data_IF_268509989964
#
_entry.id   IF_268509989964
#
_cell.length_a   1.000
_cell.length_b   1.000
_cell.length_c   1.000
_cell.angle_alpha   90.00
_cell.angle_beta   90.00
_cell.angle_gamma   90.00
#
_symmetry.space_group_name_H-M   'P 1'
#
loop_
_entity.id
_entity.type
_entity.pdbx_description
1 polymer ?
#
# COMPACT_ATOMS: atom_id res chain seq x y z
N UNK A 1 -17.03 -37.67 -16.66
CA UNK A 1 -15.95 -37.97 -18.06
C UNK A 1 -14.35 -37.67 -17.92
N UNK A 2 -13.66 -38.64 -17.98
CA UNK A 2 -12.29 -38.62 -18.22
C UNK A 2 -11.55 -38.91 -19.22
N UNK A 3 -10.46 -38.22 -20.03
CA UNK A 3 -10.07 -38.42 -21.55
C UNK A 3 -9.13 -40.01 -21.23
N UNK A 4 -9.37 -40.44 -22.01
CA UNK A 4 -8.41 -41.90 -21.83
C UNK A 4 -7.23 -41.53 -23.25
N UNK A 5 -6.11 -41.37 -22.64
CA UNK A 5 -4.73 -41.49 -23.42
C UNK A 5 -4.75 -42.58 -23.95
N UNK A 6 -4.93 -42.64 -25.32
CA UNK A 6 -3.96 -44.51 -26.08
C UNK A 6 -2.67 -43.91 -25.96
N UNK A 7 -2.41 -45.12 -25.44
CA UNK A 7 -0.24 -45.31 -25.78
C UNK A 7 -0.21 -45.10 -26.90
N UNK A 8 0.59 -44.14 -27.42
CA UNK A 8 1.33 -43.98 -28.72
C UNK A 8 3.03 -44.14 -28.46
N UNK A 9 3.32 -45.41 -28.34
CA UNK A 9 4.68 -45.98 -28.64
C UNK A 9 5.02 -46.99 -29.06
N UNK A 10 3.83 -47.96 -29.92
CA UNK A 10 4.70 -49.21 -30.70
C UNK A 10 5.26 -48.46 -31.79
N UNK A 11 6.14 -49.34 -32.55
CA UNK A 11 7.05 -49.06 -33.47
C UNK A 11 7.92 -47.82 -33.67
N UNK A 12 8.98 -48.07 -33.50
CA UNK A 12 10.27 -47.39 -33.98
C UNK A 12 11.55 -48.80 -33.58
N UNK A 13 11.96 -48.57 -34.68
CA UNK A 13 13.14 -49.66 -34.76
C UNK A 13 14.54 -49.31 -34.39
N UNK A 14 14.81 -50.39 -33.34
CA UNK A 14 15.91 -50.56 -32.27
C UNK A 14 17.29 -50.15 -32.72
N UNK A 15 17.72 -49.38 -33.68
CA UNK A 15 18.74 -48.33 -34.37
C UNK A 15 18.25 -47.40 -34.19
N UNK A 16 17.20 -46.86 -34.40
CA UNK A 16 16.85 -45.08 -34.19
C UNK A 16 16.51 -44.65 -32.90
N UNK A 17 16.25 -45.49 -31.96
CA UNK A 17 16.46 -45.34 -30.06
C UNK A 17 17.75 -44.81 -29.69
N UNK A 18 19.13 -45.69 -30.47
CA UNK A 18 20.01 -45.24 -29.09
C UNK A 18 20.45 -43.43 -30.04
N UNK A 19 20.44 -43.08 -31.28
CA UNK A 19 20.72 -41.90 -31.23
C UNK A 19 19.74 -41.05 -31.10
N UNK A 20 18.72 -40.74 -30.41
CA UNK A 20 17.33 -40.32 -30.06
C UNK A 20 18.04 -39.88 -28.49
N UNK A 21 18.55 -41.00 -28.00
CA UNK A 21 19.10 -40.97 -26.46
C UNK A 21 20.43 -40.24 -26.14
N UNK A 22 20.59 -40.07 -27.48
CA UNK A 22 22.31 -39.59 -27.24
C UNK A 22 21.78 -38.38 -27.47
N UNK A 23 21.08 -37.36 -28.11
CA UNK A 23 20.78 -36.15 -28.57
C UNK A 23 19.87 -35.72 -27.27
N UNK A 24 18.88 -36.22 -26.52
CA UNK A 24 18.58 -36.10 -25.44
C UNK A 24 19.78 -35.51 -24.26
N UNK A 25 20.35 -36.28 -24.16
CA UNK A 25 21.66 -36.38 -23.10
C UNK A 25 21.97 -35.12 -23.28
N UNK A 26 22.42 -34.78 -24.75
CA UNK A 26 23.47 -33.62 -24.85
C UNK A 26 22.92 -32.05 -24.27
N UNK A 27 21.25 -32.09 -24.85
CA UNK A 27 20.51 -30.54 -24.64
C UNK A 27 20.41 -30.41 -23.13
N UNK A 28 20.21 -31.90 -21.81
CA UNK A 28 19.96 -31.87 -20.83
C UNK A 28 21.74 -30.95 -20.21
N UNK A 29 22.51 -31.35 -20.96
CA UNK A 29 23.60 -30.82 -20.16
C UNK A 29 23.78 -29.24 -20.93
N UNK A 30 24.01 -29.06 -22.13
CA UNK A 30 23.87 -27.16 -22.55
C UNK A 30 23.26 -26.34 -21.34
N UNK A 31 21.76 -26.94 -21.23
CA UNK A 31 20.34 -26.23 -19.99
C UNK A 31 21.33 -26.16 -18.79
N UNK A 32 21.92 -27.14 -18.52
CA UNK A 32 22.85 -27.30 -16.69
C UNK A 32 23.63 -26.37 -17.19
N UNK A 33 24.38 -26.18 -17.77
CA UNK A 33 25.54 -24.79 -18.04
C UNK A 33 25.35 -23.74 -18.37
N UNK A 34 24.21 -23.35 -18.84
CA UNK A 34 23.52 -22.33 -19.19
C UNK A 34 22.82 -21.80 -17.76
N UNK A 35 22.49 -22.32 -17.13
CA UNK A 35 22.06 -21.96 -15.64
C UNK A 35 23.16 -21.77 -14.57
N UNK A 36 23.84 -22.86 -14.71
CA UNK A 36 25.33 -22.55 -13.92
C UNK A 36 25.64 -21.04 -14.46
N UNK A 37 25.76 -20.58 -15.49
CA UNK A 37 26.38 -19.59 -15.94
C UNK A 37 25.36 -18.52 -15.29
N UNK A 38 24.10 -18.12 -15.48
CA UNK A 38 23.32 -17.26 -15.10
C UNK A 38 23.52 -17.57 -13.66
N UNK A 39 23.46 -17.71 -12.94
CA UNK A 39 23.97 -18.24 -11.32
C UNK A 39 24.92 -17.15 -11.02
N UNK A 40 26.16 -17.13 -11.78
CA UNK A 40 27.85 -17.09 -11.36
C UNK A 40 27.33 -15.42 -12.21
N UNK A 41 26.41 -15.01 -13.01
CA UNK A 41 26.60 -13.70 -13.55
C UNK A 41 25.93 -12.70 -12.32
N UNK A 42 25.12 -13.30 -11.73
CA UNK A 42 23.91 -12.69 -10.51
C UNK A 42 24.72 -12.58 -9.86
N UNK A 43 25.56 -13.79 -9.16
CA UNK A 43 26.30 -13.55 -8.23
C UNK A 43 27.44 -12.36 -8.24
N UNK A 44 27.75 -12.10 -9.10
CA UNK A 44 29.18 -11.44 -10.17
C UNK A 44 28.63 -10.00 -9.66
N UNK A 45 27.00 -9.82 -10.18
CA UNK A 45 26.39 -8.27 -10.50
C UNK A 45 26.09 -8.13 -8.72
N UNK A 46 25.29 -8.97 -7.84
CA UNK A 46 25.45 -8.78 -6.48
C UNK A 46 26.28 -7.80 -5.98
N UNK A 47 28.00 -8.68 -5.98
CA UNK A 47 29.15 -8.42 -5.51
C UNK A 47 29.61 -7.11 -6.03
N UNK A 48 29.41 -6.35 -7.01
CA UNK A 48 29.67 -5.14 -7.61
C UNK A 48 28.61 -4.37 -6.92
N UNK A 49 27.17 -4.63 -6.69
CA UNK A 49 26.54 -3.42 -5.95
C UNK A 49 26.94 -3.40 -4.92
N UNK A 50 27.33 -4.27 -3.95
CA UNK A 50 28.04 -4.23 -2.66
C UNK A 50 28.78 -3.66 -2.51
N UNK A 51 29.83 -3.99 -3.31
CA UNK A 51 31.23 -2.70 -2.96
C UNK A 51 31.21 -1.77 -3.55
N UNK A 52 30.27 -0.98 -4.58
CA UNK A 52 29.33 -0.10 -4.80
C UNK A 52 29.08 1.12 -3.24
N UNK A 53 28.52 0.04 -2.89
CA UNK A 53 27.97 0.91 -1.82
C UNK A 53 28.78 0.53 -0.20
N UNK A 54 29.48 -0.14 -0.46
CA UNK A 54 30.41 0.27 1.26
C UNK A 54 31.32 0.98 0.56
N UNK A 55 31.78 1.51 -0.64
CA UNK A 55 32.39 2.63 -1.50
C UNK A 55 31.84 3.88 -0.40
N UNK A 56 30.56 3.78 -0.43
CA UNK A 56 29.68 5.27 -0.55
C UNK A 56 29.69 5.57 1.11
N UNK A 57 29.81 4.49 2.10
CA UNK A 57 29.68 4.57 3.08
C UNK A 57 31.17 5.49 3.67
N UNK A 58 32.27 5.67 3.07
CA UNK A 58 33.62 5.81 3.64
C UNK A 58 33.82 7.28 3.14
N UNK A 59 32.90 7.95 2.24
CA UNK A 59 33.07 9.39 2.21
C UNK A 59 32.45 10.05 2.98
N UNK A 60 31.26 9.53 4.07
CA UNK A 60 30.22 10.31 4.84
C UNK A 60 30.58 10.82 6.16
N UNK A 61 31.68 9.89 6.31
CA UNK A 61 31.90 10.02 8.03
C UNK A 61 32.69 10.86 8.32
N UNK A 62 33.65 11.50 7.88
CA UNK A 62 34.79 12.29 8.25
C UNK A 62 34.95 13.64 8.81
N UNK A 63 33.67 14.40 8.43
CA UNK A 63 33.24 15.87 8.98
C UNK A 63 31.98 15.98 9.75
N UNK A 64 32.15 15.69 10.84
CA UNK A 64 31.38 15.74 12.09
C UNK A 64 32.02 16.09 13.48
N UNK A 65 33.41 17.46 13.40
CA UNK A 65 33.93 18.02 15.16
C UNK A 65 33.40 19.18 14.97
N UNK A 66 32.21 19.45 15.26
CA UNK A 66 31.93 20.95 16.01
C UNK A 66 33.44 21.51 17.27
N UNK A 67 33.62 22.51 17.85
CA UNK A 67 32.40 23.70 18.12
C UNK A 67 32.85 25.22 17.94
N UNK A 68 31.83 25.95 18.26
CA UNK A 68 31.48 27.23 19.20
C UNK A 68 31.19 28.42 18.68
N UNK A 69 30.44 28.75 18.46
CA UNK A 69 29.56 30.15 19.53
C UNK A 69 30.35 31.56 18.65
N UNK A 70 29.10 32.00 18.36
CA UNK A 70 29.02 33.77 18.77
C UNK A 70 27.64 34.39 18.51
N UNK A 71 26.74 34.31 19.83
CA UNK A 71 25.63 35.51 20.57
C UNK A 71 26.19 36.80 20.06
N UNK A 72 25.03 37.38 19.49
CA UNK A 72 25.09 39.02 19.93
C UNK A 72 23.76 39.17 19.53
N UNK A 73 23.01 40.00 20.86
CA UNK A 73 21.74 40.30 21.72
C UNK A 73 21.84 41.66 21.03
N UNK A 74 20.45 42.00 20.88
CA UNK A 74 19.83 43.35 20.69
C UNK A 74 18.49 43.77 19.81
N UNK A 75 17.41 43.87 19.74
CA UNK A 75 16.80 44.83 21.20
C UNK A 75 15.35 45.14 20.64
N UNK A 76 14.27 44.82 21.81
CA UNK A 76 13.36 45.81 22.22
C UNK A 76 12.85 46.56 21.33
N UNK A 77 11.16 46.10 21.20
CA UNK A 77 10.68 47.47 20.75
C UNK A 77 8.84 46.61 21.08
N UNK A 78 7.94 47.21 21.70
CA UNK A 78 6.59 47.15 22.71
C UNK A 78 5.88 47.88 21.62
N UNK A 79 4.40 47.38 21.57
CA UNK A 79 3.53 48.34 21.82
C UNK A 79 2.29 47.38 21.51
N UNK A 80 1.50 46.44 22.40
CA UNK A 80 0.51 47.12 23.48
C UNK A 80 -1.27 47.07 22.77
N UNK A 81 -1.83 45.95 22.82
CA UNK A 81 -2.91 45.67 23.30
C UNK A 81 -4.30 46.60 22.93
N UNK A 82 -5.68 46.58 22.47
CA UNK A 82 -6.52 46.33 22.76
C UNK A 82 -7.68 45.59 21.71
N UNK A 83 -8.76 45.18 21.82
CA UNK A 83 -9.50 44.82 22.71
C UNK A 83 -10.66 43.99 22.66
N UNK A 84 -11.38 43.09 23.44
CA UNK A 84 -12.65 42.36 23.10
C UNK A 84 -13.97 42.91 22.21
N UNK A 85 -14.07 41.81 22.19
CA UNK A 85 -15.87 41.85 22.02
C UNK A 85 -16.37 40.47 22.07
N UNK A 86 -17.20 39.91 23.39
CA UNK A 86 -17.94 38.92 23.77
C UNK A 86 -19.24 39.33 23.64
N UNK A 87 -19.93 38.03 23.52
CA UNK A 87 -21.58 38.18 23.81
C UNK A 87 -22.45 37.06 22.42
N UNK A 88 -23.12 35.96 22.89
CA UNK A 88 -23.65 35.78 24.46
C UNK A 88 -24.29 34.13 24.01
N UNK A 89 -24.46 33.58 25.75
CA UNK A 89 -25.21 32.28 25.57
C UNK A 89 -26.53 31.97 25.06
N UNK A 90 -26.80 30.85 24.49
CA UNK A 90 -28.30 30.41 24.89
C UNK A 90 -28.16 28.69 25.38
N UNK A 91 -28.47 28.79 26.83
CA UNK A 91 -28.64 27.55 27.52
C UNK A 91 -30.39 27.23 27.57
N UNK A 92 -30.86 26.04 26.98
CA UNK A 92 -31.87 25.23 27.43
C UNK A 92 -31.92 23.86 27.81
N UNK A 93 -31.92 23.53 29.28
CA UNK A 93 -32.01 22.80 29.87
C UNK A 93 -33.66 21.62 29.46
N UNK A 94 -33.41 20.59 29.41
CA UNK A 94 -34.67 19.74 29.69
C UNK A 94 -34.45 18.49 30.26
N UNK A 95 -34.23 17.60 31.03
CA UNK A 95 -34.14 16.79 31.37
C UNK A 95 -35.66 15.84 31.05
N UNK A 96 -35.88 14.52 30.47
CA UNK A 96 -36.84 14.07 30.26
C UNK A 96 -36.70 12.41 30.45
N UNK A 97 -37.38 11.76 31.72
CA UNK A 97 -36.60 10.28 31.90
C UNK A 97 -38.68 9.58 31.95
N UNK A 98 -38.46 8.92 31.08
CA UNK A 98 -39.93 8.02 31.07
C UNK A 98 -39.45 6.22 31.14
N UNK A 99 -39.48 5.59 31.66
CA UNK A 99 -39.34 4.40 31.84
C UNK A 99 -41.11 3.64 31.78
N UNK A 100 -41.31 2.92 30.67
CA UNK A 100 -42.10 1.61 30.42
C UNK A 100 -41.65 0.39 29.74
N UNK A 101 -41.42 -0.96 29.81
CA UNK A 101 -42.19 -2.10 30.38
C UNK A 101 -42.32 -2.97 29.46
N UNK A 102 -42.17 -3.90 28.85
CA UNK A 102 -41.93 -5.40 28.91
C UNK A 102 -43.55 -5.64 27.68
N UNK A 103 -43.30 -6.68 27.00
CA UNK A 103 -43.16 -8.24 26.70
C UNK A 103 -42.68 -8.78 26.02
N UNK A 104 -42.21 -10.11 26.24
CA UNK A 104 -41.42 -11.41 25.67
C UNK A 104 -42.00 -12.00 24.69
N UNK A 105 -41.11 -12.32 23.48
CA UNK A 105 -41.28 -13.70 23.08
C UNK A 105 -39.64 -14.45 22.96
N UNK A 106 -39.84 -15.34 23.29
CA UNK A 106 -38.40 -16.43 23.67
C UNK A 106 -38.65 -17.34 22.34
N UNK A 107 -37.72 -17.27 21.22
CA UNK A 107 -37.46 -18.46 20.82
C UNK A 107 -35.73 -18.66 20.78
N UNK A 108 -35.40 -19.95 20.81
CA UNK A 108 -34.99 -20.84 21.32
C UNK A 108 -33.57 -21.26 20.30
N UNK A 109 -32.69 -21.38 20.95
CA UNK A 109 -31.18 -22.27 21.09
C UNK A 109 -30.89 -21.99 19.00
N UNK A 110 -29.51 -21.38 18.94
CA UNK A 110 -28.76 -22.06 18.06
C UNK A 110 -27.13 -21.68 18.73
N UNK A 111 -26.27 -22.22 19.85
CA UNK A 111 -24.95 -21.82 20.11
C UNK A 111 -24.56 -23.12 20.07
N UNK A 112 -23.31 -23.09 19.23
CA UNK A 112 -22.19 -22.97 20.11
C UNK A 112 -21.36 -21.93 18.66
N UNK A 113 -21.32 -20.77 18.20
CA UNK A 113 -20.26 -20.39 17.45
C UNK A 113 -19.40 -19.80 18.66
N UNK A 114 -17.76 -19.76 18.49
CA UNK A 114 -16.56 -19.89 19.51
C UNK A 114 -16.87 -18.55 19.24
N UNK A 115 -16.74 -17.98 20.81
CA UNK A 115 -16.15 -16.44 21.22
C UNK A 115 -14.48 -16.51 20.49
N UNK A 116 -14.07 -16.82 19.44
CA UNK A 116 -12.64 -16.05 18.61
C UNK A 116 -13.14 -14.56 18.86
N UNK A 117 -12.43 -14.10 19.12
CA UNK A 117 -12.55 -12.47 19.29
C UNK A 117 -11.39 -12.20 17.72
N UNK A 118 -12.05 -11.72 16.82
CA UNK A 118 -11.95 -11.46 15.63
C UNK A 118 -10.30 -10.89 15.62
N UNK A 119 -9.23 -11.37 14.67
CA UNK A 119 -8.04 -10.66 15.08
C UNK A 119 -7.76 -9.33 14.43
N UNK A 120 -6.80 -8.86 13.89
CA UNK A 120 -6.53 -7.44 13.39
C UNK A 120 -6.77 -7.41 12.23
N UNK A 121 -6.25 -8.90 11.05
CA UNK A 121 -6.16 -8.91 10.07
C UNK A 121 -7.69 -8.87 9.27
N UNK A 122 -8.39 -9.60 10.27
CA UNK A 122 -10.02 -9.76 9.81
C UNK A 122 -10.69 -8.39 10.27
N UNK A 123 -10.24 -7.66 11.09
CA UNK A 123 -11.24 -6.43 11.53
C UNK A 123 -10.72 -5.43 10.18
N UNK A 124 -9.38 -5.41 9.89
CA UNK A 124 -8.97 -4.78 8.61
C UNK A 124 -9.75 -4.95 7.34
N UNK A 125 -9.90 -6.47 6.88
CA UNK A 125 -10.37 -6.53 6.09
C UNK A 125 -11.67 -7.07 6.00
N UNK A 126 -12.61 -6.77 6.56
CA UNK A 126 -13.97 -6.62 7.34
C UNK A 126 -14.38 -4.68 7.23
N UNK A 127 -13.20 -4.05 7.62
CA UNK A 127 -13.69 -2.56 7.38
C UNK A 127 -13.35 -2.43 6.01
N UNK A 128 -12.74 -2.84 4.36
CA UNK A 128 -12.31 -2.27 3.80
C UNK A 128 -13.29 -2.86 2.80
N UNK A 129 -14.01 -3.96 3.00
CA UNK A 129 -14.77 -4.67 1.93
C UNK A 129 -15.97 -3.61 1.85
N UNK A 130 -16.35 -3.18 0.54
CA UNK A 130 -17.35 -2.24 0.25
C UNK A 130 -17.33 -1.46 0.39
N UNK A 131 -15.63 -0.82 0.48
CA UNK A 131 -15.63 0.89 1.07
C UNK A 131 -14.93 1.29 -0.69
N UNK A 132 -14.83 2.30 -0.65
CA UNK A 132 -14.21 3.23 -1.42
C UNK A 132 -13.23 4.30 -1.27
N UNK A 133 -11.93 4.22 -1.20
CA UNK A 133 -10.87 5.21 -0.83
C UNK A 133 -10.34 6.34 -2.27
N UNK A 134 -10.00 7.13 -1.64
CA UNK A 134 -9.09 8.18 -2.74
C UNK A 134 -7.45 7.76 -1.78
N UNK A 135 -6.23 7.81 -2.58
CA UNK A 135 -4.92 7.76 -2.00
C UNK A 135 -4.46 8.79 -2.61
N UNK A 136 -3.50 9.81 -1.92
CA UNK A 136 -3.34 11.13 -2.45
C UNK A 136 -1.50 11.29 -1.70
N UNK A 137 -0.77 11.80 -2.23
CA UNK A 137 0.38 12.64 -2.38
C UNK A 137 -0.38 13.70 -1.31
N UNK A 138 -0.01 13.74 -0.16
CA UNK A 138 -0.11 14.79 0.94
C UNK A 138 1.36 15.85 0.86
N UNK A 139 2.66 15.08 1.06
CA UNK A 139 3.26 16.01 1.04
C UNK A 139 4.76 15.16 0.52
N UNK A 140 5.76 16.09 -0.21
CA UNK A 140 6.84 16.01 -1.09
C UNK A 140 8.18 16.64 0.08
N UNK A 141 8.94 15.47 0.45
CA UNK A 141 10.09 15.51 1.84
C UNK A 141 9.48 16.50 2.94
N UNK A 142 8.31 16.57 3.55
CA UNK A 142 7.48 17.41 4.30
C UNK A 142 7.07 18.43 3.82
N UNK A 143 7.14 19.26 2.77
CA UNK A 143 6.65 20.36 2.26
C UNK A 143 5.10 19.43 1.63
N UNK A 144 3.97 20.61 1.87
CA UNK A 144 2.61 20.08 1.36
C UNK A 144 2.69 20.07 0.03
N UNK A 145 2.08 18.99 -0.49
CA UNK A 145 2.28 18.46 -2.35
C UNK A 145 1.96 19.56 -3.01
N UNK A 146 1.29 20.21 -3.23
CA UNK A 146 0.81 20.93 -4.18
C UNK A 146 2.02 22.43 -3.86
N UNK A 147 2.06 22.82 -2.45
CA UNK A 147 2.91 24.02 -2.41
C UNK A 147 4.43 23.11 -2.74
N UNK A 148 4.86 22.24 -2.59
CA UNK A 148 6.28 21.73 -3.58
C UNK A 148 6.07 22.06 -5.13
N UNK A 149 4.88 21.29 -5.88
CA UNK A 149 4.84 21.20 -7.06
C UNK A 149 5.00 23.04 -7.64
N UNK A 150 4.09 23.53 -6.96
CA UNK A 150 3.97 25.44 -6.89
C UNK A 150 5.70 26.18 -6.77
N UNK A 151 6.33 25.71 -5.65
CA UNK A 151 7.85 26.27 -6.19
C UNK A 151 9.03 25.33 -6.75
N UNK A 152 8.22 24.50 -7.57
CA UNK A 152 9.14 23.36 -8.20
C UNK A 152 9.98 22.88 -7.58
N UNK A 153 9.62 22.14 -6.65
CA UNK A 153 10.61 21.32 -5.43
C UNK A 153 9.76 20.10 -6.05
N UNK A 154 8.69 19.78 -6.28
CA UNK A 154 8.27 18.39 -6.28
C UNK A 154 7.97 18.68 -7.86
N UNK A 155 7.70 17.15 -8.80
CA UNK A 155 7.37 17.35 -9.84
C UNK A 155 6.18 17.81 -9.85
N UNK A 156 5.80 18.28 -11.26
CA UNK A 156 4.89 19.71 -11.36
C UNK A 156 3.42 18.38 -11.45
N UNK A 157 3.43 17.35 -11.30
CA UNK A 157 2.18 16.05 -11.97
C UNK A 157 2.10 15.06 -10.74
N UNK A 158 2.63 15.40 -9.47
CA UNK A 158 2.99 14.46 -8.34
C UNK A 158 1.47 14.25 -8.08
N UNK A 159 0.51 15.42 -7.42
CA UNK A 159 -0.68 14.65 -7.69
C UNK A 159 -1.46 14.76 -8.57
N UNK A 160 -1.88 14.98 -9.50
CA UNK A 160 -2.32 15.08 -10.42
C UNK A 160 -2.04 13.46 -11.06
N UNK A 161 -1.49 13.16 -11.13
CA UNK A 161 -1.03 11.45 -11.76
C UNK A 161 -0.68 10.23 -10.67
N UNK A 162 -0.40 10.82 -9.42
CA UNK A 162 -0.01 10.09 -8.54
C UNK A 162 -1.57 9.82 -7.30
N UNK A 163 -2.53 10.70 -7.87
CA UNK A 163 -3.60 10.65 -6.91
C UNK A 163 -4.65 9.10 -7.27
N UNK A 164 -4.98 8.27 -6.84
CA UNK A 164 -5.77 7.30 -7.46
C UNK A 164 -6.74 7.33 -6.52
N UNK A 165 -7.91 6.56 -7.33
CA UNK A 165 -9.60 5.71 -6.53
C UNK A 165 -9.11 4.06 -6.52
N UNK A 166 -9.84 3.93 -5.18
CA UNK A 166 -9.51 2.26 -5.05
C UNK A 166 -11.00 1.94 -4.59
N UNK A 167 -11.89 1.01 -4.65
CA UNK A 167 -13.14 0.02 -4.21
C UNK A 167 -12.53 -1.43 -3.80
N UNK A 168 -12.66 -1.82 -2.76
CA UNK A 168 -12.61 -3.16 -1.85
C UNK A 168 -13.72 -3.62 -2.21
N UNK A 169 -13.65 -4.86 -3.27
CA UNK A 169 -14.82 -5.60 -3.95
C UNK A 169 -15.47 -7.04 -2.93
N UNK A 170 -14.03 -7.45 -2.29
CA UNK A 170 -14.12 -8.66 -1.58
C UNK A 170 -12.80 -8.92 -0.91
N UNK A 171 -12.44 -10.01 0.10
CA UNK A 171 -11.98 -10.54 0.66
C UNK A 171 -10.10 -10.38 0.33
N UNK A 172 -10.23 -10.25 -1.23
CA UNK A 172 -8.80 -9.98 -1.54
C UNK A 172 -8.91 -9.75 -3.00
N UNK A 173 -9.77 -8.74 -3.50
CA UNK A 173 -9.85 -8.24 -4.92
C UNK A 173 -10.56 -7.09 -4.54
N UNK A 174 -9.66 -5.65 -5.19
CA UNK A 174 -9.96 -4.03 -5.10
C UNK A 174 -9.98 -4.09 -6.97
N UNK A 175 -10.42 -2.73 -7.30
CA UNK A 175 -10.72 -2.26 -8.51
C UNK A 175 -10.11 -1.04 -8.16
N UNK A 176 -9.54 0.05 -8.79
CA UNK A 176 -8.37 0.91 -8.72
C UNK A 176 -8.09 1.82 -10.49
N UNK A 177 -8.18 3.29 -9.70
CA UNK A 177 -8.23 3.92 -11.08
C UNK A 177 -7.33 5.11 -10.61
N UNK A 178 -6.09 5.28 -11.65
CA UNK A 178 -5.20 6.67 -11.56
C UNK A 178 -6.39 8.23 -12.14
N UNK A 179 -6.45 8.91 -11.59
CA UNK A 179 -7.15 9.98 -11.24
C UNK A 179 -6.40 10.59 -13.01
N UNK A 180 -5.23 10.77 -12.73
CA UNK A 180 -4.22 11.14 -13.92
C UNK A 180 -4.29 10.26 -15.37
N UNK A 181 -5.06 8.90 -15.05
CA UNK A 181 -5.00 8.17 -16.29
C UNK A 181 -5.82 7.92 -17.49
N UNK A 182 -5.32 7.90 -18.41
CA UNK A 182 -6.34 7.74 -19.23
C UNK A 182 -6.65 6.68 -19.41
N UNK A 183 -6.35 5.77 -19.35
CA UNK A 183 -6.58 4.31 -19.04
C UNK A 183 -8.15 3.82 -18.18
N UNK A 184 -8.27 2.45 -18.27
CA UNK A 184 -9.85 1.60 -17.74
C UNK A 184 -9.06 1.46 -16.47
N UNK A 185 -10.20 0.93 -15.49
CA UNK A 185 -10.48 0.78 -13.94
C UNK A 185 -9.55 -0.53 -14.34
N UNK A 186 -8.79 -1.01 -13.21
CA UNK A 186 -8.21 -2.01 -13.18
C UNK A 186 -8.52 -3.13 -12.29
N UNK A 187 -8.19 -3.95 -12.00
CA UNK A 187 -8.76 -5.18 -10.86
C UNK A 187 -7.05 -5.05 -10.08
N UNK A 188 -7.35 -5.29 -9.17
CA UNK A 188 -5.72 -6.00 -8.30
C UNK A 188 -6.34 -6.99 -7.61
N UNK A 189 -5.24 -7.32 -7.03
CA UNK A 189 -5.53 -8.38 -5.42
C UNK A 189 -4.43 -7.40 -4.51
N UNK A 190 -5.06 -7.24 -3.78
CA UNK A 190 -4.71 -7.09 -1.78
C UNK A 190 -4.50 -8.56 -0.86
N UNK A 191 -4.10 -8.01 0.13
CA UNK A 191 -3.88 -8.53 0.90
C UNK A 191 -3.68 -7.92 2.17
N UNK A 192 -3.76 -8.28 3.88
CA UNK A 192 -4.13 -8.11 5.16
C UNK A 192 -3.32 -8.81 6.09
N UNK A 193 -2.27 -8.22 6.44
CA UNK A 193 -1.23 -8.75 7.61
C UNK A 193 -1.91 -7.93 8.83
N UNK A 194 -1.18 -8.19 10.21
CA UNK A 194 -1.33 -7.33 11.54
C UNK A 194 -1.21 -6.20 11.04
N UNK A 195 -0.33 -5.09 10.66
CA UNK A 195 -0.03 -3.87 10.50
C UNK A 195 -0.36 -2.91 9.14
N UNK A 196 -0.37 -4.27 8.11
CA UNK A 196 -0.58 -3.10 6.76
C UNK A 196 -1.55 -4.14 6.14
N UNK A 197 -2.45 -2.91 5.13
CA UNK A 197 -2.81 -3.17 3.98
C UNK A 197 -1.63 -3.00 2.80
N UNK A 198 -1.70 -4.32 2.04
CA UNK A 198 -0.34 -4.80 1.13
C UNK A 198 -1.64 -4.71 0.05
N UNK A 199 -1.37 -3.70 -1.09
CA UNK A 199 -1.89 -3.58 -2.29
C UNK A 199 -0.24 -3.74 -3.33
N UNK A 200 -0.56 -5.42 -3.76
CA UNK A 200 0.52 -6.41 -4.60
C UNK A 200 1.15 -5.06 -5.64
N UNK A 201 0.00 -4.57 -6.75
CA UNK A 201 0.09 -4.42 -7.91
C UNK A 201 0.75 -2.79 -7.51
N UNK A 202 0.47 -2.23 -6.54
CA UNK A 202 1.16 -1.13 -6.04
C UNK A 202 2.71 -1.00 -5.22
N UNK A 203 3.04 -1.84 -5.00
CA UNK A 203 3.84 -2.12 -4.17
C UNK A 203 3.96 -1.66 -2.61
N UNK A 204 3.02 -1.06 -2.38
CA UNK A 204 2.55 -0.15 -1.01
C UNK A 204 1.84 -1.29 -0.05
N UNK A 205 3.14 -0.64 1.26
CA UNK A 205 2.32 -1.08 2.38
C UNK A 205 1.50 0.02 3.29
N UNK A 206 0.31 0.03 3.28
CA UNK A 206 -0.67 1.03 4.15
C UNK A 206 -0.66 1.02 5.52
N UNK A 207 -0.17 1.49 6.53
CA UNK A 207 -0.18 0.84 7.68
C UNK A 207 -1.44 0.93 8.06
N UNK A 208 -1.87 0.35 9.15
CA UNK A 208 -2.62 0.74 9.85
C UNK A 208 -2.94 0.34 11.54
N UNK A 209 -4.01 0.55 12.27
CA UNK A 209 -3.92 0.03 13.97
C UNK A 209 -5.03 -0.56 14.18
N UNK A 210 -5.37 -1.04 14.66
CA UNK A 210 -6.80 -1.77 15.68
C UNK A 210 -6.86 -1.25 16.61
N UNK A 211 -7.70 -0.03 17.44
CA UNK A 211 -7.87 -0.27 18.79
C UNK A 211 -9.03 -0.18 19.06
N UNK A 212 -9.87 -1.35 20.15
CA UNK A 212 -10.99 -1.72 20.36
C UNK A 212 -12.16 -1.73 19.20
N UNK A 213 -11.20 -2.55 17.86
CA UNK A 213 -12.05 -3.08 16.94
C UNK A 213 -12.31 -1.60 16.02
N UNK A 214 -11.91 -0.79 16.51
CA UNK A 214 -12.29 0.39 15.39
C UNK A 214 -10.39 0.95 14.89
N UNK A 215 -10.75 1.15 13.43
CA UNK A 215 -9.60 1.01 12.37
C UNK A 215 -9.11 2.69 12.37
N UNK A 216 -7.62 2.54 12.39
CA UNK A 216 -7.08 3.68 12.26
C UNK A 216 -6.06 3.62 10.96
N UNK A 217 -6.30 3.58 9.73
CA UNK A 217 -5.23 3.95 8.73
C UNK A 217 -3.91 5.38 8.92
N UNK A 218 -3.18 4.99 8.63
CA UNK A 218 -1.95 5.79 8.96
C UNK A 218 -1.64 6.09 7.81
N UNK A 219 -1.23 7.38 7.51
CA UNK A 219 -0.31 7.94 6.26
C UNK A 219 0.78 7.33 6.59
N UNK A 220 1.75 6.97 5.37
CA UNK A 220 2.88 6.23 4.84
C UNK A 220 4.03 7.15 3.97
N UNK A 221 4.94 6.23 3.78
CA UNK A 221 6.03 6.87 3.08
C UNK A 221 6.33 5.98 2.05
N UNK A 222 6.62 6.58 0.53
CA UNK A 222 7.25 5.85 -0.36
C UNK A 222 8.65 6.97 -0.19
N UNK A 223 9.51 6.37 -1.67
CA UNK A 223 10.59 6.81 -2.29
C UNK A 223 10.53 7.27 -3.61
N UNK A 224 11.04 7.87 -4.26
CA UNK A 224 10.92 8.05 -5.81
C UNK A 224 12.44 7.51 -6.24
N UNK A 225 12.55 7.55 -7.52
CA UNK A 225 13.75 7.40 -8.21
C UNK A 225 14.96 8.08 -7.88
N UNK A 226 14.84 9.12 -6.88
CA UNK A 226 15.63 10.23 -6.99
C UNK A 226 16.36 10.31 -5.05
N UNK A 227 15.37 9.28 -4.81
CA UNK A 227 15.50 9.33 -3.36
C UNK A 227 14.67 10.43 -2.43
N UNK A 228 13.18 10.99 -3.23
CA UNK A 228 12.90 11.92 -2.31
C UNK A 228 11.38 11.31 -1.73
N UNK A 229 11.33 11.83 -0.30
CA UNK A 229 9.94 11.23 0.48
C UNK A 229 8.62 11.17 0.21
N UNK A 230 8.12 10.78 -0.25
CA UNK A 230 6.35 11.22 -0.68
C UNK A 230 5.73 10.91 0.03
N UNK A 231 4.83 11.58 0.76
CA UNK A 231 4.02 10.64 2.06
C UNK A 231 2.08 10.94 1.53
N UNK A 232 2.29 9.47 1.54
CA UNK A 232 0.67 9.50 1.36
C UNK A 232 -0.35 8.96 1.91
N UNK A 233 -1.59 9.18 1.90
CA UNK A 233 -2.47 9.49 2.98
C UNK A 233 -3.87 8.15 1.98
N UNK A 234 -4.67 7.37 3.13
CA UNK A 234 -5.80 6.87 2.42
C UNK A 234 -6.76 7.40 3.05
N UNK A 235 -7.64 8.02 1.93
CA UNK A 235 -8.99 9.04 2.52
C UNK A 235 -10.41 8.20 2.13
N UNK A 236 -11.49 7.98 3.17
CA UNK A 236 -12.28 7.29 2.86
C UNK A 236 -13.52 8.58 1.57
N UNK A 237 -13.52 7.71 0.36
CA UNK A 237 -14.09 8.49 -1.16
C UNK A 237 -15.80 7.50 -0.96
N UNK A 238 -16.65 8.32 -0.95
CA UNK A 238 -17.88 7.99 -1.42
C UNK A 238 -17.83 7.97 -2.96
N UNK A 239 -17.29 8.42 -3.44
CA UNK A 239 -17.17 8.70 -5.48
C UNK A 239 -16.35 7.51 -5.76
N UNK A 240 -15.53 7.08 -5.15
CA UNK A 240 -14.83 5.88 -5.91
C UNK A 240 -15.72 4.44 -6.29
N UNK A 241 -16.49 3.90 -5.38
CA UNK A 241 -17.18 2.76 -5.68
C UNK A 241 -18.29 2.95 -6.73
N UNK A 242 -18.53 4.60 -7.02
CA UNK A 242 -19.62 5.05 -8.45
C UNK A 242 -18.73 5.13 -9.55
N UNK A 243 -17.53 5.68 -9.63
CA UNK A 243 -16.74 5.97 -10.43
C UNK A 243 -16.05 4.79 -11.01
N UNK A 244 -15.29 3.60 -10.23
CA UNK A 244 -14.85 3.05 -10.54
C UNK A 244 -16.27 1.43 -10.86
N UNK A 245 -17.19 1.59 -10.35
CA UNK A 245 -18.14 0.38 -10.99
C UNK A 245 -19.11 0.95 -12.25
N UNK A 246 -19.07 1.88 -12.75
CA UNK A 246 -19.67 2.65 -13.98
C UNK A 246 -19.01 2.99 -15.01
N UNK A 247 -17.24 2.87 -14.57
CA UNK A 247 -16.32 3.05 -16.05
C UNK A 247 -16.39 2.40 -16.91
N UNK A 248 -17.22 0.98 -16.99
CA UNK A 248 -17.36 -0.10 -17.96
C UNK A 248 -18.66 0.73 -18.69
N UNK A 249 -19.43 1.57 -18.80
CA UNK A 249 -20.37 1.94 -19.48
C UNK A 249 -20.20 2.89 -21.05
N UNK A 250 -19.60 2.33 -22.38
CA UNK A 250 -18.77 3.06 -22.94
C UNK A 250 -20.17 4.40 -23.42
#
# INVERSE_FOLDING_TARGET
MKPHIKNILGYYPKRMQRTAFIRIQTHKKKRLRWKIFLVILISAMCLIILAANFSYLDHHYFNVAQPAAKVKRSKHVKKKFHSQKAITVSKSTTNESTTAKQSTKAVDEVQPENNRSATNPEIARNYLIGQGFAIEPISYDGIAADKAMDENIAPQNLVHDGSFLIYFLDPNKAIYKGLGSYNPVYNLNYDVDDNNIIIKDLSDQIPYSVNNGIITVHDWNTQDNAGHVITWRLDPSTEAKTILLTSDRP
#
